data_IF_768421362571
#
_entry.id   IF_768421362571
#
_cell.length_a   1.000
_cell.length_b   1.000
_cell.length_c   1.000
_cell.angle_alpha   90.00
_cell.angle_beta   90.00
_cell.angle_gamma   90.00
#
_symmetry.space_group_name_H-M   'P 1'
#
loop_
_entity.id
_entity.type
_entity.pdbx_description
1 polymer ?
#
# COMPACT_ATOMS: atom_id res chain seq x y z
N UNK A 1 -22.24 59.46 44.14
CA UNK A 1 -22.73 58.53 44.81
C UNK A 1 -21.42 57.48 44.40
N UNK A 2 -21.18 57.19 46.09
CA UNK A 2 -20.21 57.26 46.70
C UNK A 2 -19.14 55.38 46.26
N UNK A 3 -18.46 55.36 46.40
CA UNK A 3 -17.29 54.45 46.88
C UNK A 3 -17.19 53.04 47.41
N UNK A 4 -16.85 52.25 47.17
CA UNK A 4 -15.55 52.05 48.48
C UNK A 4 -15.32 50.90 47.92
N UNK A 5 -13.78 50.74 48.02
CA UNK A 5 -12.71 49.30 48.50
C UNK A 5 -12.47 49.10 50.00
N UNK A 6 -12.66 47.91 50.58
CA UNK A 6 -12.38 47.24 51.68
C UNK A 6 -13.09 46.47 52.05
N UNK A 7 -12.23 45.02 52.49
CA UNK A 7 -10.77 44.83 53.09
C UNK A 7 -10.85 43.23 53.54
N UNK A 8 -9.75 42.78 53.47
CA UNK A 8 -9.18 41.66 54.75
C UNK A 8 -10.03 40.19 54.47
N UNK A 9 -9.51 38.96 54.52
CA UNK A 9 -8.83 38.52 55.73
C UNK A 9 -9.30 37.28 55.59
N UNK A 10 -7.97 36.08 55.99
CA UNK A 10 -7.74 34.90 57.57
C UNK A 10 -9.14 33.65 57.16
N UNK A 11 -8.51 32.57 56.78
CA UNK A 11 -8.88 31.40 56.15
C UNK A 11 -9.75 30.78 57.35
N UNK A 12 -10.46 29.53 56.84
CA UNK A 12 -10.41 27.89 57.75
C UNK A 12 -11.50 27.18 56.64
N UNK A 13 -10.74 26.26 56.50
CA UNK A 13 -11.44 24.70 55.90
C UNK A 13 -12.74 24.52 56.76
N UNK A 14 -14.09 24.38 55.56
CA UNK A 14 -15.23 23.68 55.86
C UNK A 14 -15.18 22.88 54.89
N UNK A 15 -15.37 21.64 55.10
CA UNK A 15 -15.93 20.61 53.99
C UNK A 15 -17.76 20.30 54.10
N UNK A 16 -17.89 19.56 53.30
CA UNK A 16 -19.29 19.30 53.13
C UNK A 16 -19.79 20.30 52.01
N UNK A 17 -20.59 19.54 50.92
CA UNK A 17 -21.51 18.51 50.51
C UNK A 17 -22.21 18.43 49.11
N UNK A 18 -22.58 17.25 48.63
CA UNK A 18 -23.24 17.24 47.22
C UNK A 18 -23.92 17.96 46.46
N UNK A 19 -22.65 17.06 45.30
CA UNK A 19 -23.94 16.57 44.05
C UNK A 19 -23.81 15.64 43.36
N UNK A 20 -23.19 14.73 42.88
CA UNK A 20 -23.81 13.88 41.89
C UNK A 20 -24.06 12.41 41.92
N UNK A 21 -25.29 11.37 42.02
CA UNK A 21 -25.29 10.18 42.15
C UNK A 21 -25.38 10.01 40.50
N UNK A 22 -24.51 8.73 40.63
CA UNK A 22 -25.39 7.44 39.87
C UNK A 22 -23.94 6.25 39.64
N UNK A 23 -24.42 5.09 39.88
CA UNK A 23 -23.71 4.17 40.11
C UNK A 23 -23.11 3.86 38.79
N UNK A 24 -22.30 3.00 38.90
CA UNK A 24 -21.29 1.80 38.38
C UNK A 24 -20.21 1.45 38.20
N UNK A 25 -19.46 0.59 39.01
CA UNK A 25 -18.24 -0.24 38.59
C UNK A 25 -17.60 -0.13 38.33
N UNK A 26 -15.85 0.45 38.70
CA UNK A 26 -14.96 -0.24 38.25
C UNK A 26 -13.52 -0.25 39.57
N UNK A 27 -13.98 -1.11 40.70
CA UNK A 27 -12.60 -1.05 41.36
C UNK A 27 -11.31 -1.26 40.77
N UNK A 28 -10.37 -0.24 40.97
CA UNK A 28 -9.15 0.08 40.63
C UNK A 28 -8.12 -1.46 41.04
N UNK A 29 -7.91 -2.34 40.28
CA UNK A 29 -7.27 -3.79 40.70
C UNK A 29 -5.75 -3.72 39.73
N UNK A 30 -5.12 -2.23 40.37
CA UNK A 30 -3.72 -2.17 40.16
C UNK A 30 -3.06 -0.90 41.14
N UNK A 31 -2.86 -1.42 42.12
CA UNK A 31 -2.40 -0.66 43.03
C UNK A 31 -1.23 -1.81 44.07
N UNK A 32 -0.28 -1.22 43.29
CA UNK A 32 0.98 -1.70 43.88
C UNK A 32 1.79 -3.15 45.18
N UNK A 33 2.61 -3.49 45.06
CA UNK A 33 3.66 -4.08 45.37
C UNK A 33 2.65 -4.90 46.87
N UNK A 34 2.47 -6.30 47.26
CA UNK A 34 3.79 -7.20 48.21
C UNK A 34 2.97 -8.51 47.90
N UNK A 35 4.12 -8.98 48.34
CA UNK A 35 4.03 -10.75 48.27
C UNK A 35 3.77 -11.61 47.72
N UNK A 36 4.67 -12.94 47.27
CA UNK A 36 4.30 -14.45 47.40
C UNK A 36 3.59 -15.10 48.01
N UNK A 37 1.94 -14.60 48.81
CA UNK A 37 1.20 -15.22 49.02
C UNK A 37 -0.03 -15.05 48.57
N UNK A 38 0.02 -14.04 47.46
CA UNK A 38 -1.09 -14.13 46.72
C UNK A 38 -1.56 -15.19 45.81
N UNK A 39 -0.16 -15.49 45.45
CA UNK A 39 0.13 -16.34 44.31
C UNK A 39 -0.13 -17.86 45.00
N UNK A 40 0.43 -18.15 45.56
CA UNK A 40 -0.39 -19.45 46.99
C UNK A 40 -1.59 -19.46 47.24
N UNK A 41 -2.14 -18.25 47.79
CA UNK A 41 -3.88 -18.27 48.11
C UNK A 41 -4.21 -18.48 46.29
N UNK A 42 -3.91 -18.43 45.33
CA UNK A 42 -4.31 -18.37 43.90
C UNK A 42 -4.53 -20.08 43.63
N UNK A 43 -2.96 -20.67 43.95
CA UNK A 43 -3.28 -22.27 43.79
C UNK A 43 -4.13 -22.82 45.07
N UNK A 44 -4.66 -22.88 45.75
CA UNK A 44 -5.33 -23.09 46.82
C UNK A 44 -7.12 -23.09 46.61
N UNK A 45 -6.90 -22.02 46.07
CA UNK A 45 -8.41 -21.87 46.23
C UNK A 45 -9.24 -21.93 44.67
N UNK A 46 -8.33 -22.63 43.73
CA UNK A 46 -8.45 -23.47 42.43
C UNK A 46 -8.83 -21.81 41.35
N UNK A 47 -8.83 -20.68 42.05
CA UNK A 47 -8.58 -19.69 40.57
C UNK A 47 -7.01 -19.44 39.38
N UNK A 48 -6.49 -20.35 39.90
CA UNK A 48 -5.22 -20.66 38.88
C UNK A 48 -5.80 -22.10 37.92
N UNK A 49 -6.52 -22.68 38.84
CA UNK A 49 -7.00 -24.03 37.71
C UNK A 49 -8.63 -23.66 36.90
N UNK A 50 -9.34 -22.25 37.72
CA UNK A 50 -9.95 -21.77 36.40
C UNK A 50 -9.66 -20.94 34.92
N UNK A 51 -8.56 -20.10 35.60
CA UNK A 51 -8.18 -19.49 34.23
C UNK A 51 -7.41 -20.15 33.31
N UNK A 52 -6.70 -21.45 33.44
CA UNK A 52 -6.00 -22.64 32.89
C UNK A 52 -7.46 -23.09 32.13
N UNK A 53 -8.39 -23.86 32.66
CA UNK A 53 -9.60 -24.10 32.01
C UNK A 53 -10.20 -23.30 30.96
N UNK A 54 -10.47 -22.09 31.38
CA UNK A 54 -11.10 -20.82 30.46
C UNK A 54 -9.74 -21.16 29.04
N UNK A 55 -8.59 -20.87 29.63
CA UNK A 55 -7.65 -20.63 28.52
C UNK A 55 -7.91 -22.34 27.37
N UNK A 56 -7.92 -23.36 28.11
CA UNK A 56 -8.09 -24.32 27.29
C UNK A 56 -9.50 -24.57 26.53
N UNK A 57 -10.68 -23.95 27.48
CA UNK A 57 -11.80 -24.00 26.49
C UNK A 57 -11.88 -22.94 25.65
N UNK A 58 -11.15 -21.93 25.61
CA UNK A 58 -11.05 -20.95 24.52
C UNK A 58 -10.44 -21.42 23.58
N UNK A 59 -9.23 -21.99 23.30
CA UNK A 59 -8.67 -22.77 22.30
C UNK A 59 -9.40 -23.96 21.59
N UNK A 60 -10.46 -24.32 22.29
CA UNK A 60 -11.71 -25.33 21.88
C UNK A 60 -12.24 -24.96 20.66
N UNK A 61 -12.65 -23.42 21.12
CA UNK A 61 -14.13 -22.52 20.83
C UNK A 61 -13.26 -21.81 19.69
N UNK A 62 -11.73 -21.90 19.51
CA UNK A 62 -11.29 -20.75 18.66
C UNK A 62 -10.88 -22.07 17.26
N UNK A 63 -10.44 -23.41 17.64
CA UNK A 63 -10.52 -24.63 16.59
C UNK A 63 -12.00 -25.02 15.87
N UNK A 64 -12.66 -24.20 16.27
CA UNK A 64 -14.34 -24.50 15.13
C UNK A 64 -15.06 -23.05 14.86
N UNK A 65 -14.42 -22.28 15.05
CA UNK A 65 -14.48 -20.62 14.39
C UNK A 65 -14.00 -21.00 12.61
N UNK A 66 -13.43 -21.92 12.09
CA UNK A 66 -12.61 -22.60 11.36
C UNK A 66 -13.66 -22.40 10.18
N UNK A 67 -13.91 -21.52 9.29
CA UNK A 67 -15.85 -21.77 8.80
C UNK A 67 -16.29 -20.53 8.36
N UNK A 68 -15.68 -19.78 7.60
CA UNK A 68 -15.51 -18.08 6.57
C UNK A 68 -14.94 -17.40 6.95
N UNK A 69 -13.23 -17.26 6.16
CA UNK A 69 -12.75 -15.66 6.00
C UNK A 69 -11.25 -16.56 5.10
N UNK A 70 -10.79 -17.74 5.10
CA UNK A 70 -9.73 -17.77 3.95
C UNK A 70 -9.58 -17.59 2.43
N UNK A 71 -10.77 -17.12 2.07
CA UNK A 71 -10.93 -16.95 0.85
C UNK A 71 -10.21 -15.79 0.51
N UNK A 72 -10.97 -14.45 1.55
CA UNK A 72 -11.08 -12.96 1.09
C UNK A 72 -9.44 -12.59 1.37
N UNK A 73 -9.10 -13.28 2.29
CA UNK A 73 -7.47 -13.08 2.54
C UNK A 73 -6.43 -13.23 1.44
N UNK A 74 -6.74 -14.46 0.89
CA UNK A 74 -6.10 -15.24 -0.41
C UNK A 74 -5.79 -14.26 -1.36
N UNK A 75 -7.51 -14.00 -1.99
CA UNK A 75 -7.85 -13.25 -3.01
C UNK A 75 -7.48 -11.87 -2.76
N UNK A 76 -7.30 -11.19 -1.60
CA UNK A 76 -6.65 -9.60 -1.69
C UNK A 76 -5.23 -9.85 -1.60
N UNK A 77 -4.55 -10.86 -1.15
CA UNK A 77 -2.97 -10.58 -1.47
C UNK A 77 -2.67 -11.15 -2.99
N UNK A 78 -3.26 -11.72 -3.54
CA UNK A 78 -3.14 -11.78 -5.31
C UNK A 78 -3.46 -10.80 -5.67
N UNK A 79 -4.46 -10.60 -5.60
CA UNK A 79 -4.98 -8.79 -6.28
C UNK A 79 -3.88 -8.34 -6.00
N UNK A 80 -2.91 -7.97 -4.65
CA UNK A 80 -1.91 -6.69 -4.12
C UNK A 80 -0.74 -7.70 -5.31
N UNK A 81 -0.36 -8.64 -5.24
CA UNK A 81 0.72 -9.51 -6.19
C UNK A 81 0.36 -9.11 -7.61
N UNK A 82 -0.82 -9.00 -8.04
CA UNK A 82 -1.16 -8.90 -9.86
C UNK A 82 -0.56 -6.96 -9.69
N UNK A 83 -1.12 -6.00 -8.67
CA UNK A 83 -0.74 -4.69 -8.82
C UNK A 83 0.74 -4.69 -8.85
N UNK A 84 1.81 -5.54 -8.18
CA UNK A 84 3.17 -5.05 -7.78
C UNK A 84 3.31 -5.96 -9.35
N UNK A 85 3.09 -7.04 -9.73
CA UNK A 85 3.76 -7.62 -10.80
C UNK A 85 3.63 -6.48 -12.34
N UNK A 86 2.08 -6.39 -12.30
CA UNK A 86 1.54 -5.04 -13.30
C UNK A 86 2.09 -3.74 -12.71
N UNK A 87 3.31 -3.22 -12.34
CA UNK A 87 3.48 -2.14 -11.82
C UNK A 87 4.89 -2.45 -12.10
N UNK A 88 5.48 -3.56 -12.20
CA UNK A 88 7.16 -3.89 -12.88
C UNK A 88 6.89 -3.73 -14.48
N UNK A 89 6.19 -4.49 -14.85
CA UNK A 89 6.13 -4.81 -16.19
C UNK A 89 5.83 -3.01 -16.73
N UNK A 90 4.80 -2.40 -16.27
CA UNK A 90 4.52 -0.77 -16.84
C UNK A 90 6.11 0.01 -16.67
N UNK A 91 6.73 -0.23 -15.76
CA UNK A 91 7.92 0.47 -15.68
C UNK A 91 9.12 -0.19 -16.62
N UNK A 92 9.07 -1.31 -16.48
CA UNK A 92 9.71 -2.00 -17.86
C UNK A 92 9.69 -1.65 -19.53
N UNK A 93 7.93 -1.31 -19.82
CA UNK A 93 8.16 -0.73 -20.71
C UNK A 93 8.19 0.32 -20.79
N UNK A 94 7.97 1.37 -19.50
CA UNK A 94 8.04 2.73 -19.83
C UNK A 94 9.95 2.82 -20.22
N UNK A 95 10.67 2.07 -19.46
CA UNK A 95 12.12 2.14 -19.51
C UNK A 95 12.22 2.00 -20.84
N UNK A 96 11.56 1.08 -21.24
CA UNK A 96 12.37 0.89 -23.32
C UNK A 96 11.99 1.99 -23.56
N UNK A 97 10.82 2.60 -23.76
CA UNK A 97 9.98 4.01 -24.64
C UNK A 97 11.21 4.98 -24.09
N UNK A 98 11.76 4.98 -22.55
CA UNK A 98 12.49 6.23 -22.29
C UNK A 98 13.79 5.87 -23.18
N UNK A 99 14.09 4.94 -23.76
CA UNK A 99 15.54 4.83 -23.93
C UNK A 99 16.02 5.39 -25.36
N UNK A 100 16.74 6.00 -25.06
CA UNK A 100 17.44 6.76 -26.48
C UNK A 100 17.91 5.93 -27.72
N UNK A 101 18.59 4.84 -27.57
CA UNK A 101 18.79 3.87 -28.68
C UNK A 101 17.57 3.29 -29.44
N UNK A 102 16.19 3.57 -28.72
CA UNK A 102 14.95 3.05 -29.30
C UNK A 102 14.99 4.06 -30.74
N UNK A 103 14.89 5.28 -30.22
CA UNK A 103 14.69 6.34 -31.31
C UNK A 103 16.41 6.41 -32.33
N UNK A 104 17.29 5.71 -32.18
CA UNK A 104 18.37 6.15 -33.53
C UNK A 104 17.70 5.34 -34.67
N UNK A 105 18.81 6.25 -35.67
CA UNK A 105 18.58 5.97 -37.02
C UNK A 105 19.08 4.32 -37.30
N UNK A 106 18.53 3.27 -37.91
CA UNK A 106 19.66 2.44 -38.54
C UNK A 106 20.11 2.24 -39.67
N UNK A 107 21.25 1.88 -40.34
CA UNK A 107 21.44 2.18 -41.53
C UNK A 107 20.94 0.69 -42.25
N UNK A 108 19.97 0.80 -43.22
CA UNK A 108 19.48 -0.23 -44.05
C UNK A 108 20.61 -0.89 -44.97
N UNK A 109 20.46 -1.74 -46.06
CA UNK A 109 21.20 -2.41 -47.09
C UNK A 109 21.55 -1.91 -47.69
N UNK A 110 20.49 -0.65 -48.13
CA UNK A 110 20.78 -0.03 -49.18
C UNK A 110 21.32 1.75 -49.13
N UNK A 111 21.94 1.87 -47.90
CA UNK A 111 22.67 2.97 -47.19
C UNK A 111 21.38 3.99 -46.25
N UNK A 112 19.95 4.01 -47.05
CA UNK A 112 19.69 4.97 -46.27
C UNK A 112 18.92 4.89 -44.87
N UNK A 113 19.38 6.15 -44.01
CA UNK A 113 18.90 6.02 -42.27
C UNK A 113 17.33 6.41 -42.27
N UNK A 114 17.07 5.17 -41.53
CA UNK A 114 15.24 5.30 -40.83
C UNK A 114 15.39 4.69 -39.60
N UNK A 115 13.89 5.11 -39.06
CA UNK A 115 14.16 4.36 -37.40
C UNK A 115 13.46 3.02 -37.47
N UNK A 116 13.62 2.41 -36.79
CA UNK A 116 13.32 0.55 -36.05
C UNK A 116 11.48 1.18 -36.19
N UNK A 117 10.62 1.03 -37.13
CA UNK A 117 9.18 1.64 -37.22
C UNK A 117 9.07 0.42 -36.00
N UNK A 118 9.28 -0.89 -36.35
CA UNK A 118 8.64 -2.11 -35.91
C UNK A 118 8.66 -2.15 -34.84
N UNK A 119 10.30 -2.15 -33.74
CA UNK A 119 10.53 -1.78 -32.77
C UNK A 119 10.05 -0.57 -31.69
N UNK A 120 9.94 0.38 -32.72
CA UNK A 120 9.18 1.58 -31.81
C UNK A 120 7.63 1.40 -31.29
N UNK A 121 6.93 0.63 -32.60
CA UNK A 121 5.49 -0.29 -32.26
C UNK A 121 5.34 -1.07 -31.64
N UNK A 122 6.13 -1.93 -31.57
CA UNK A 122 6.00 -2.72 -30.53
C UNK A 122 6.31 -2.28 -28.77
N UNK A 123 7.31 -1.79 -28.80
CA UNK A 123 7.47 -1.16 -27.40
C UNK A 123 6.15 0.14 -27.21
N UNK A 124 5.58 0.88 -27.94
CA UNK A 124 4.20 1.59 -27.98
C UNK A 124 3.02 0.19 -27.23
N UNK A 125 3.01 -0.62 -28.11
CA UNK A 125 1.95 -1.82 -27.62
C UNK A 125 2.51 -2.32 -26.29
N UNK A 126 3.06 -2.38 -25.88
CA UNK A 126 4.28 -3.21 -25.03
C UNK A 126 3.34 -2.26 -23.54
N UNK A 127 3.57 -0.37 -23.81
CA UNK A 127 3.60 0.29 -22.93
C UNK A 127 1.81 0.34 -22.65
N UNK A 128 1.17 0.48 -23.56
CA UNK A 128 -0.70 0.12 -24.15
C UNK A 128 -0.99 -0.93 -22.99
N UNK A 129 -0.38 -2.07 -23.41
CA UNK A 129 -1.13 -3.12 -22.67
C UNK A 129 -0.98 -3.28 -20.74
N UNK A 130 0.43 -3.10 -20.98
CA UNK A 130 1.53 -2.84 -19.35
C UNK A 130 0.33 -1.97 -18.56
N UNK A 131 0.17 -1.07 -19.01
CA UNK A 131 -0.66 0.60 -18.60
C UNK A 131 -2.53 0.06 -18.32
N UNK A 132 -3.07 -0.94 -19.77
CA UNK A 132 -4.40 -1.38 -18.99
C UNK A 132 -4.34 -2.43 -17.87
N UNK A 133 -3.27 -3.26 -18.32
CA UNK A 133 -3.28 -4.14 -16.53
C UNK A 133 -2.67 -3.63 -15.39
N UNK A 134 -2.24 -2.53 -15.25
CA UNK A 134 -2.43 -1.89 -14.82
C UNK A 134 -3.43 -1.46 -13.81
N UNK A 135 -3.82 -0.05 -14.49
CA UNK A 135 -5.76 -0.20 -14.33
C UNK A 135 -6.65 -1.34 -13.85
N UNK A 136 -6.29 -2.42 -14.28
CA UNK A 136 -7.23 -3.29 -14.13
C UNK A 136 -6.89 -3.74 -12.81
N UNK A 137 -5.76 -4.17 -12.63
CA UNK A 137 -5.11 -4.90 -11.32
C UNK A 137 -5.45 -3.97 -10.06
N UNK A 138 -5.00 -2.67 -10.39
CA UNK A 138 -5.10 -1.89 -9.36
C UNK A 138 -6.49 -1.38 -9.06
N UNK A 139 -7.72 -1.52 -10.08
CA UNK A 139 -9.38 -1.36 -9.78
C UNK A 139 -9.21 -2.40 -8.51
N UNK A 140 -9.07 -3.61 -8.25
CA UNK A 140 -9.36 -4.97 -7.56
C UNK A 140 -8.92 -4.82 -6.29
N UNK A 141 -8.00 -3.57 -5.83
CA UNK A 141 -7.58 -3.98 -4.81
C UNK A 141 -7.76 -2.62 -3.87
N UNK A 142 -8.94 -2.97 -2.43
CA UNK A 142 -9.04 -2.23 -1.49
C UNK A 142 -7.64 -1.04 -0.86
N UNK A 143 -7.28 -0.66 -1.37
CA UNK A 143 -6.17 0.31 -1.16
C UNK A 143 -6.23 1.92 -1.91
N UNK A 144 -6.61 2.89 -1.15
CA UNK A 144 -6.53 4.05 -0.80
C UNK A 144 -5.12 4.56 -1.30
N UNK A 145 -3.77 3.92 -0.75
CA UNK A 145 -2.19 4.54 -1.68
C UNK A 145 -2.29 4.32 -2.59
N UNK A 146 -2.88 3.12 -3.17
CA UNK A 146 -2.48 2.75 -4.66
C UNK A 146 -3.64 3.26 -5.97
N UNK A 147 -5.10 3.40 -4.81
CA UNK A 147 -5.81 3.97 -6.01
C UNK A 147 -4.88 5.72 -5.76
N UNK A 148 -4.61 6.55 -5.10
CA UNK A 148 -4.21 7.53 -4.90
C UNK A 148 -3.24 7.93 -6.76
N UNK A 149 -2.30 7.01 -6.61
CA UNK A 149 -1.27 6.67 -7.50
C UNK A 149 -1.88 6.28 -8.78
N UNK A 150 -2.97 5.24 -9.17
CA UNK A 150 -3.64 5.07 -10.33
C UNK A 150 -5.21 6.60 -10.62
N UNK A 151 -4.73 7.08 -10.02
CA UNK A 151 -5.89 8.56 -10.27
C UNK A 151 -4.46 9.01 -10.65
N UNK A 152 -3.79 9.46 -10.06
CA UNK A 152 -2.56 10.40 -10.42
C UNK A 152 -2.09 10.10 -11.72
N UNK A 153 -2.04 9.16 -12.32
CA UNK A 153 -1.83 8.20 -13.49
C UNK A 153 -2.41 8.71 -14.39
N UNK A 154 -3.90 8.21 -14.18
CA UNK A 154 -4.64 8.81 -15.27
C UNK A 154 -5.10 10.03 -15.56
N UNK A 155 -4.93 10.91 -14.66
CA UNK A 155 -5.02 12.58 -14.83
C UNK A 155 -3.80 12.79 -15.73
N UNK A 156 -2.67 12.13 -15.50
CA UNK A 156 -1.56 12.79 -16.45
C UNK A 156 -1.45 12.10 -17.52
N UNK A 157 -2.17 11.21 -17.61
CA UNK A 157 -2.71 10.62 -19.25
C UNK A 157 -3.21 11.62 -19.69
N UNK A 158 -4.41 11.84 -19.49
CA UNK A 158 -5.72 12.73 -19.35
C UNK A 158 -5.17 14.13 -20.51
N UNK A 159 -3.87 14.77 -19.29
CA UNK A 159 -3.64 16.02 -19.43
C UNK A 159 -2.39 15.82 -20.38
N UNK A 160 -2.01 14.70 -21.21
CA UNK A 160 -1.22 14.42 -22.64
C UNK A 160 -1.86 14.53 -23.64
N UNK A 161 -3.52 13.75 -23.76
CA UNK A 161 -4.31 13.48 -24.47
C UNK A 161 -3.82 13.97 -25.84
N UNK A 162 -3.94 15.11 -26.39
CA UNK A 162 -3.49 16.11 -27.45
C UNK A 162 -2.02 15.30 -28.01
N UNK A 163 -1.11 15.00 -27.29
CA UNK A 163 0.35 14.22 -27.95
C UNK A 163 0.27 12.71 -27.95
N UNK A 164 -0.83 12.52 -27.01
CA UNK A 164 -0.86 10.76 -27.04
C UNK A 164 -1.65 10.59 -28.17
N UNK A 165 -2.94 11.35 -28.42
CA UNK A 165 -3.58 11.16 -29.63
C UNK A 165 -2.83 11.23 -30.89
N UNK A 166 -2.13 12.01 -30.98
CA UNK A 166 -1.04 12.46 -32.39
C UNK A 166 0.01 11.08 -32.73
N UNK A 167 -0.08 10.88 -31.42
CA UNK A 167 0.95 9.16 -31.75
C UNK A 167 -0.30 8.30 -31.69
N UNK A 168 -1.25 8.49 -32.10
CA UNK A 168 -2.03 7.12 -32.72
C UNK A 168 -2.65 6.75 -30.76
N UNK A 169 -2.86 6.89 -29.81
CA UNK A 169 -2.91 6.68 -28.69
C UNK A 169 -4.32 7.37 -27.80
N UNK A 170 -5.38 6.51 -28.15
CA UNK A 170 -6.34 7.11 -27.45
C UNK A 170 -6.93 6.54 -25.79
N UNK A 171 -7.49 7.23 -25.75
CA UNK A 171 -8.29 7.43 -23.94
C UNK A 171 -9.20 6.61 -24.06
N UNK A 172 -10.01 5.38 -23.59
CA UNK A 172 -11.21 5.09 -23.45
C UNK A 172 -12.17 5.63 -21.69
N UNK A 173 -13.04 5.16 -22.26
CA UNK A 173 -14.01 6.17 -20.88
C UNK A 173 -13.42 5.01 -19.66
N UNK A 174 -13.31 3.81 -20.09
CA UNK A 174 -12.61 3.03 -18.74
C UNK A 174 -11.03 3.49 -18.53
N UNK A 175 -11.28 4.40 -18.63
CA UNK A 175 -9.24 4.87 -18.64
C UNK A 175 -8.36 4.06 -18.94
N UNK A 176 -8.66 3.66 -20.13
CA UNK A 176 -7.82 2.21 -20.70
C UNK A 176 -7.12 2.86 -22.16
N UNK A 177 -6.15 2.74 -22.42
CA UNK A 177 -5.32 3.24 -23.94
C UNK A 177 -5.97 2.25 -24.72
N UNK A 178 -5.96 2.89 -25.89
CA UNK A 178 -6.16 1.76 -27.38
C UNK A 178 -4.79 2.54 -28.15
N UNK A 179 -4.61 1.48 -29.16
CA UNK A 179 -3.97 2.00 -30.17
C UNK A 179 -4.02 1.92 -31.68
N UNK A 180 -3.73 2.85 -31.97
CA UNK A 180 -4.08 3.24 -33.56
C UNK A 180 -2.17 3.06 -34.34
N UNK A 181 -2.28 1.61 -34.44
CA UNK A 181 -0.70 0.94 -35.52
C UNK A 181 -0.65 2.25 -36.35
N UNK A 182 -1.35 2.58 -37.48
CA UNK A 182 -1.45 2.98 -38.53
C UNK A 182 -0.66 4.63 -38.27
N UNK A 183 -1.59 4.96 -37.61
CA UNK A 183 -0.97 6.26 -37.12
C UNK A 183 0.03 6.68 -36.24
N UNK A 184 0.65 6.29 -35.44
CA UNK A 184 1.33 5.25 -35.22
C UNK A 184 2.70 5.47 -36.17
N UNK A 185 2.74 4.30 -36.91
CA UNK A 185 3.66 4.48 -37.86
C UNK A 185 3.98 5.53 -38.46
N UNK A 186 3.02 6.62 -38.86
CA UNK A 186 3.34 8.28 -39.09
C UNK A 186 3.84 9.12 -38.44
N UNK A 187 3.58 8.87 -36.96
CA UNK A 187 4.01 9.63 -35.93
C UNK A 187 5.52 10.06 -35.73
N UNK A 188 5.86 11.41 -35.81
CA UNK A 188 7.14 11.66 -35.83
C UNK A 188 7.74 11.65 -34.24
N UNK A 189 8.79 11.12 -34.20
CA UNK A 189 9.40 10.32 -33.29
C UNK A 189 9.86 11.12 -32.24
N UNK A 190 10.22 12.30 -32.46
CA UNK A 190 10.33 13.28 -31.39
C UNK A 190 9.02 13.89 -30.32
N UNK A 191 7.72 12.99 -31.40
CA UNK A 191 6.55 13.38 -30.20
C UNK A 191 6.22 12.05 -29.78
N UNK A 192 7.20 11.19 -30.14
CA UNK A 192 7.27 9.78 -28.61
C UNK A 192 8.06 10.46 -27.42
N UNK A 193 9.26 10.74 -27.92
CA UNK A 193 10.33 11.08 -27.25
C UNK A 193 9.95 12.23 -25.82
N UNK A 194 9.27 12.96 -26.47
CA UNK A 194 8.53 14.11 -26.02
C UNK A 194 7.51 13.57 -25.18
N UNK A 195 6.80 12.52 -25.17
CA UNK A 195 5.74 12.11 -24.41
C UNK A 195 6.16 10.81 -23.16
N UNK A 196 7.56 9.98 -23.37
CA UNK A 196 8.43 8.96 -22.70
C UNK A 196 9.45 9.26 -22.64
N UNK A 197 10.31 9.69 -22.89
CA UNK A 197 11.77 10.59 -22.36
C UNK A 197 11.81 12.17 -21.82
N UNK A 198 12.66 11.78 -20.48
CA UNK A 198 13.37 13.36 -19.80
C UNK A 198 12.17 13.11 -18.49
N UNK A 199 12.96 13.93 -17.46
CA UNK A 199 11.88 14.15 -16.38
C UNK A 199 10.70 14.95 -16.29
N UNK A 200 9.93 14.56 -15.72
CA UNK A 200 8.82 15.13 -15.71
C UNK A 200 7.96 15.06 -17.47
N UNK A 201 8.50 13.74 -17.91
CA UNK A 201 7.65 13.46 -19.03
C UNK A 201 6.14 12.35 -18.41
N UNK A 202 5.58 11.99 -19.69
CA UNK A 202 4.17 11.21 -19.07
C UNK A 202 5.03 9.96 -18.73
N UNK A 203 6.11 9.59 -19.49
CA UNK A 203 6.71 8.00 -19.34
C UNK A 203 7.27 7.94 -17.71
N UNK A 204 8.33 9.22 -17.40
CA UNK A 204 8.83 9.16 -16.16
C UNK A 204 7.76 9.32 -14.80
N UNK A 205 6.42 10.56 -15.18
CA UNK A 205 5.75 10.71 -14.19
C UNK A 205 4.98 9.14 -13.75
N UNK A 206 4.88 8.51 -14.76
CA UNK A 206 3.88 7.10 -14.53
C UNK A 206 4.34 5.93 -14.15
N UNK A 207 5.79 6.52 -14.57
CA UNK A 207 6.76 5.40 -14.21
C UNK A 207 7.18 5.67 -12.66
N UNK A 208 7.30 6.56 -12.59
CA UNK A 208 7.45 6.91 -10.72
C UNK A 208 6.24 6.59 -10.01
N UNK A 209 4.71 6.33 -10.65
CA UNK A 209 3.90 6.37 -9.67
C UNK A 209 3.71 4.90 -9.39
N UNK A 210 4.25 4.01 -10.56
CA UNK A 210 3.87 2.67 -11.07
C UNK A 210 5.18 2.10 -9.74
N UNK A 211 6.05 3.09 -9.76
CA UNK A 211 7.18 2.33 -8.66
C UNK A 211 6.97 2.71 -7.21
N UNK A 212 6.08 3.73 -7.10
CA UNK A 212 5.43 3.83 -5.62
C UNK A 212 4.34 2.81 -5.05
N UNK A 213 3.72 2.51 -6.36
CA UNK A 213 2.45 0.93 -6.23
C UNK A 213 2.91 -0.03 -5.95
N UNK A 214 4.19 -0.42 -6.72
CA UNK A 214 4.90 -1.09 -6.52
C UNK A 214 5.85 -1.68 -4.62
N UNK A 215 5.78 -0.67 -4.37
CA UNK A 215 6.42 -0.04 -3.35
C UNK A 215 5.05 -0.57 -1.92
N UNK A 216 4.22 0.14 -2.35
CA UNK A 216 2.96 -0.21 -1.53
C UNK A 216 2.15 -1.72 -1.66
N UNK A 217 2.07 -2.76 -2.91
CA UNK A 217 1.52 -3.12 -3.13
C UNK A 217 2.31 -4.78 -2.49
N UNK A 218 3.57 -4.25 -2.28
CA UNK A 218 4.93 -5.56 -2.39
C UNK A 218 4.76 -5.47 -0.85
N UNK A 219 4.87 -4.25 -0.22
CA UNK A 219 4.52 -4.20 1.94
C UNK A 219 3.29 -4.98 2.18
N UNK A 220 2.18 -4.10 1.69
CA UNK A 220 0.89 -5.07 1.85
C UNK A 220 1.00 -6.29 1.86
N UNK A 221 1.12 -6.90 0.94
CA UNK A 221 1.70 -8.44 0.29
C UNK A 221 2.11 -9.05 1.35
N UNK A 222 3.10 -8.56 1.73
CA UNK A 222 3.76 -8.95 2.34
C UNK A 222 3.50 -9.14 3.82
N UNK A 223 3.25 -8.24 4.35
CA UNK A 223 1.98 -8.06 6.14
C UNK A 223 1.15 -9.00 6.34
N UNK A 224 0.48 -9.47 4.81
CA UNK A 224 -1.02 -10.10 4.75
C UNK A 224 0.04 -11.58 4.92
N UNK A 225 1.28 -11.81 4.69
CA UNK A 225 1.81 -12.99 4.99
C UNK A 225 2.37 -13.78 6.12
N UNK A 226 2.59 -12.17 6.88
CA UNK A 226 2.56 -12.51 8.33
C UNK A 226 2.80 -11.44 9.03
N UNK A 227 1.37 -11.52 9.20
CA UNK A 227 0.41 -11.34 10.66
C UNK A 227 1.12 -11.57 11.91
N UNK A 228 1.32 -10.48 12.47
CA UNK A 228 2.12 -10.83 13.76
C UNK A 228 1.07 -11.60 14.95
N UNK A 229 1.71 -13.19 14.42
CA UNK A 229 1.26 -13.94 15.56
C UNK A 229 1.73 -13.91 16.96
N UNK A 230 1.12 -13.53 17.80
CA UNK A 230 1.70 -13.92 19.02
C UNK A 230 1.98 -15.81 19.44
N UNK A 231 3.11 -15.83 19.56
CA UNK A 231 3.75 -16.93 19.92
C UNK A 231 3.13 -16.98 21.07
N UNK A 232 3.13 -18.38 21.61
CA UNK A 232 2.42 -19.34 22.83
C UNK A 232 3.37 -18.50 24.19
N UNK A 233 4.18 -17.79 23.93
CA UNK A 233 5.19 -17.53 25.12
C UNK A 233 5.13 -15.75 25.14
N UNK A 234 4.40 -15.34 24.46
CA UNK A 234 3.56 -13.85 24.75
C UNK A 234 5.00 -13.07 23.51
N UNK A 235 5.85 -13.22 22.76
CA UNK A 235 6.66 -12.65 21.74
C UNK A 235 5.95 -12.14 21.15
N UNK A 236 6.43 -11.22 20.66
CA UNK A 236 6.44 -10.47 19.41
C UNK A 236 7.62 -10.92 18.12
N UNK A 237 6.65 -12.17 17.29
CA UNK A 237 7.41 -12.62 16.41
C UNK A 237 7.38 -11.30 15.05
N UNK A 238 8.11 -10.42 14.97
CA UNK A 238 8.78 -9.88 14.38
C UNK A 238 9.95 -10.62 13.58
N UNK A 239 9.25 -11.71 12.40
CA UNK A 239 10.56 -12.44 11.73
C UNK A 239 11.12 -11.29 10.51
N UNK A 240 11.55 -10.05 10.57
CA UNK A 240 12.17 -9.61 9.75
C UNK A 240 12.96 -10.26 9.80
N UNK A 241 13.72 -11.02 8.66
CA UNK A 241 14.84 -11.49 8.13
C UNK A 241 15.26 -10.89 7.87
N UNK A 242 16.44 -10.37 8.71
CA UNK A 242 17.63 -9.11 8.32
C UNK A 242 18.56 -10.22 7.32
N UNK A 243 18.27 -9.29 6.01
CA UNK A 243 19.70 -9.52 5.20
C UNK A 243 20.00 -11.03 4.90
N UNK A 244 19.57 -11.70 4.09
CA UNK A 244 20.10 -12.88 3.51
C UNK A 244 20.48 -13.09 2.15
N UNK A 245 21.34 -11.31 1.78
CA UNK A 245 21.94 -11.82 0.29
C UNK A 245 23.22 -11.09 0.35
N UNK A 246 23.84 -12.00 1.80
CA UNK A 246 25.40 -11.85 1.83
C UNK A 246 25.84 -12.92 2.01
N UNK A 247 25.53 -14.37 1.76
CA UNK A 247 25.86 -15.41 1.64
C UNK A 247 26.04 -16.27 0.61
N UNK A 248 26.56 -16.08 -0.36
CA UNK A 248 27.23 -16.44 -2.09
C UNK A 248 28.11 -16.06 -1.77
N UNK A 249 28.99 -16.41 -1.13
CA UNK A 249 30.97 -16.14 -1.24
C UNK A 249 31.26 -16.33 -0.17
N UNK A 250 31.95 -17.58 -0.24
CA UNK A 250 32.77 -18.24 0.54
C UNK A 250 32.68 -20.06 0.39
#
# INVERSE_FOLDING_TARGET
MSSIFSINGAGSMFFADSSNSTQNSASSIFGNTSSLLGDYAMIKSGGYKKLLTAYYASQKTDSTASGSSTSSASDSKSALLEVKTNSTKLKESLSKLSDSSLYEKKTDKDGNKDYDRDAITSAVKGFVEAYNNYVDSSSKVDSTGILRRSVSMVNNTSANSVLLSKSGISIGKDNKLTLDEDTLKKTDVNVLKTLFSGVGSLGDTISSKAGESFGLANSAAFTMGHAATYTYSGAYSTFANSNNWFNGLM
#
